data_IF_368516241745
#
_entry.id   IF_368516241745
#
_cell.length_a   1.000
_cell.length_b   1.000
_cell.length_c   1.000
_cell.angle_alpha   90.00
_cell.angle_beta   90.00
_cell.angle_gamma   90.00
#
_symmetry.space_group_name_H-M   'P 1'
#
loop_
_entity.id
_entity.type
_entity.pdbx_description
1 polymer ?
#
# COMPACT_ATOMS: atom_id res chain seq x y z
N UNK A 1 10.89 28.99 -62.18
CA UNK A 1 10.72 28.39 -63.78
C UNK A 1 11.95 27.48 -63.21
N UNK A 2 11.34 25.83 -63.00
CA UNK A 2 10.61 25.04 -63.91
C UNK A 2 11.47 23.73 -64.38
N UNK A 3 11.01 22.68 -63.59
CA UNK A 3 11.36 21.24 -64.00
C UNK A 3 10.13 20.67 -63.61
N UNK A 4 9.46 20.22 -64.45
CA UNK A 4 8.29 19.11 -65.45
C UNK A 4 9.72 18.53 -65.56
N UNK A 5 9.38 16.94 -66.03
CA UNK A 5 8.24 16.13 -65.77
C UNK A 5 8.33 14.76 -66.07
N UNK A 6 7.50 13.86 -64.85
CA UNK A 6 7.49 12.49 -65.43
C UNK A 6 8.75 11.37 -65.76
N UNK A 7 8.36 10.27 -65.09
CA UNK A 7 7.76 8.97 -65.73
C UNK A 7 6.86 8.32 -64.88
N UNK A 8 5.79 7.99 -65.66
CA UNK A 8 5.20 7.29 -65.52
C UNK A 8 5.17 5.22 -65.59
N UNK A 9 4.80 4.51 -65.61
CA UNK A 9 4.31 3.23 -65.66
C UNK A 9 4.38 2.20 -66.73
N UNK A 10 4.98 1.22 -66.87
CA UNK A 10 4.05 0.12 -66.63
C UNK A 10 4.22 -1.39 -66.56
N UNK A 11 3.51 -2.35 -66.76
CA UNK A 11 2.80 -3.96 -66.80
C UNK A 11 3.31 -4.11 -65.39
N UNK A 12 2.63 -5.17 -64.51
CA UNK A 12 1.21 -5.87 -64.82
C UNK A 12 1.82 -7.23 -64.21
N UNK A 13 1.15 -7.91 -63.24
CA UNK A 13 0.33 -9.14 -63.14
C UNK A 13 -0.12 -9.40 -62.13
N UNK A 14 -1.44 -9.85 -61.47
CA UNK A 14 -2.89 -9.93 -61.64
C UNK A 14 -4.22 -9.93 -61.08
N UNK A 15 -5.00 -10.15 -61.03
CA UNK A 15 -6.61 -10.71 -60.87
C UNK A 15 -6.77 -9.98 -59.67
N UNK A 16 -7.90 -9.46 -59.66
CA UNK A 16 -9.04 -9.07 -59.47
C UNK A 16 -10.11 -9.86 -57.82
N UNK A 17 -10.58 -9.07 -56.88
CA UNK A 17 -12.28 -9.03 -56.99
C UNK A 17 -12.82 -10.19 -56.34
N UNK A 18 -13.78 -10.41 -54.87
CA UNK A 18 -14.24 -9.45 -54.45
C UNK A 18 -15.04 -10.50 -52.47
N UNK A 19 -14.95 -9.16 -51.89
CA UNK A 19 -16.43 -9.49 -50.94
C UNK A 19 -17.12 -10.82 -50.30
N UNK A 20 -17.02 -10.48 -49.04
CA UNK A 20 -17.93 -10.72 -48.28
C UNK A 20 -18.02 -12.53 -47.44
N UNK A 21 -18.04 -12.33 -46.48
CA UNK A 21 -18.26 -12.89 -45.27
C UNK A 21 -18.20 -14.57 -44.31
N UNK A 22 -17.78 -14.35 -43.51
CA UNK A 22 -18.71 -15.79 -42.30
C UNK A 22 -17.94 -16.72 -41.86
N UNK A 23 -17.85 -17.46 -40.98
CA UNK A 23 -17.83 -18.81 -40.31
C UNK A 23 -16.35 -18.97 -40.14
N UNK A 24 -16.25 -20.13 -38.96
CA UNK A 24 -15.69 -21.06 -38.14
C UNK A 24 -14.33 -22.06 -38.73
N UNK A 25 -13.20 -22.07 -37.95
CA UNK A 25 -12.97 -23.16 -37.99
C UNK A 25 -11.86 -23.11 -36.50
N UNK A 26 -12.24 -23.73 -35.41
CA UNK A 26 -11.61 -24.59 -34.48
C UNK A 26 -9.99 -24.24 -34.11
N UNK A 27 -9.73 -24.40 -33.15
CA UNK A 27 -9.28 -25.43 -32.26
C UNK A 27 -8.98 -25.40 -31.03
N UNK A 28 -10.05 -26.22 -30.27
CA UNK A 28 -9.90 -26.14 -28.85
C UNK A 28 -8.57 -27.15 -28.15
N UNK A 29 -8.82 -26.90 -27.19
CA UNK A 29 -8.99 -27.80 -25.44
C UNK A 29 -9.83 -27.59 -24.54
N UNK A 30 -10.71 -27.73 -23.86
CA UNK A 30 -11.44 -27.90 -22.88
C UNK A 30 -11.33 -28.86 -22.43
N UNK A 31 -10.83 -29.28 -21.23
CA UNK A 31 -11.40 -30.85 -20.13
C UNK A 31 -12.54 -30.41 -19.25
N UNK A 32 -13.76 -31.29 -19.99
CA UNK A 32 -14.94 -31.14 -19.30
C UNK A 32 -14.77 -32.36 -18.29
N UNK A 33 -15.33 -32.20 -16.58
CA UNK A 33 -15.71 -33.68 -16.12
C UNK A 33 -17.09 -32.90 -16.14
N UNK A 34 -17.92 -33.56 -16.43
CA UNK A 34 -19.60 -33.62 -16.28
C UNK A 34 -19.49 -34.74 -15.37
N UNK A 35 -20.74 -35.27 -13.95
CA UNK A 35 -21.32 -36.12 -14.08
C UNK A 35 -22.64 -35.51 -13.14
N UNK A 36 -23.94 -35.60 -13.82
CA UNK A 36 -25.26 -36.02 -13.58
C UNK A 36 -25.40 -35.94 -12.17
N UNK A 37 -26.88 -35.22 -12.34
CA UNK A 37 -28.00 -35.94 -11.92
C UNK A 37 -28.94 -36.64 -11.81
N UNK A 38 -28.94 -37.87 -10.92
CA UNK A 38 -29.81 -38.92 -10.84
C UNK A 38 -30.83 -38.87 -10.52
N UNK A 39 -32.15 -38.05 -10.53
CA UNK A 39 -33.20 -38.55 -9.73
C UNK A 39 -33.27 -40.34 -10.08
N UNK A 40 -33.46 -40.99 -8.83
CA UNK A 40 -34.39 -42.34 -8.90
C UNK A 40 -34.80 -42.44 -7.66
N UNK A 41 -36.58 -42.20 -7.71
CA UNK A 41 -37.74 -42.79 -6.94
C UNK A 41 -37.67 -44.30 -6.45
N UNK A 42 -37.04 -44.52 -5.36
CA UNK A 42 -37.82 -46.39 -5.16
C UNK A 42 -38.81 -46.01 -3.67
N UNK A 43 -39.86 -46.82 -4.12
CA UNK A 43 -40.85 -46.98 -2.80
C UNK A 43 -40.43 -48.79 -2.73
N UNK A 44 -39.90 -48.59 -1.47
CA UNK A 44 -40.49 -50.58 -1.18
C UNK A 44 -40.86 -50.21 0.49
N UNK A 45 -41.82 -50.74 1.05
CA UNK A 45 -42.46 -51.18 2.03
C UNK A 45 -41.92 -51.86 3.06
N UNK A 46 -42.76 -51.64 4.23
CA UNK A 46 -42.79 -52.50 5.79
C UNK A 46 -41.36 -52.83 6.81
N UNK A 47 -41.38 -52.26 7.48
CA UNK A 47 -41.97 -53.09 8.89
C UNK A 47 -42.43 -52.71 10.44
N UNK A 48 -43.21 -52.12 10.83
CA UNK A 48 -43.69 -51.59 11.87
C UNK A 48 -42.98 -52.23 13.05
N UNK A 49 -42.21 -51.10 13.84
CA UNK A 49 -42.59 -51.15 15.49
C UNK A 49 -43.02 -50.33 16.13
N UNK A 50 -44.12 -50.36 17.04
CA UNK A 50 -45.22 -49.38 18.12
C UNK A 50 -43.78 -49.84 18.92
N UNK A 51 -43.55 -48.74 19.99
CA UNK A 51 -43.28 -48.75 20.85
C UNK A 51 -43.86 -47.71 21.88
N UNK A 52 -44.94 -47.62 23.10
CA UNK A 52 -45.60 -46.64 23.70
C UNK A 52 -44.03 -46.15 24.58
N UNK A 53 -44.26 -44.46 24.72
CA UNK A 53 -43.43 -43.60 26.01
C UNK A 53 -43.50 -42.41 26.12
N UNK A 54 -44.43 -42.18 27.10
CA UNK A 54 -44.67 -40.59 27.42
C UNK A 54 -42.89 -40.13 27.73
N UNK A 55 -42.43 -38.82 27.18
CA UNK A 55 -42.26 -37.53 27.87
C UNK A 55 -41.01 -38.05 28.76
N UNK A 56 -39.36 -37.91 28.65
CA UNK A 56 -38.46 -37.08 29.53
C UNK A 56 -37.76 -36.43 28.79
N UNK A 57 -37.27 -35.24 29.39
CA UNK A 57 -35.97 -34.28 27.97
C UNK A 57 -34.86 -35.40 27.57
N UNK A 58 -34.15 -35.03 26.51
CA UNK A 58 -32.73 -34.07 26.40
C UNK A 58 -32.07 -34.01 24.77
N UNK A 59 -31.68 -33.23 24.48
CA UNK A 59 -31.06 -33.16 23.16
C UNK A 59 -30.80 -31.93 22.33
N UNK A 60 -29.79 -30.87 22.93
CA UNK A 60 -29.76 -29.89 22.00
C UNK A 60 -28.91 -30.95 20.71
N UNK A 61 -29.02 -30.50 19.54
CA UNK A 61 -28.82 -30.85 18.12
C UNK A 61 -28.25 -29.87 17.73
N UNK A 62 -26.79 -30.01 18.03
CA UNK A 62 -25.93 -28.75 17.48
C UNK A 62 -25.21 -28.75 15.93
N UNK A 63 -25.56 -28.10 15.50
CA UNK A 63 -24.83 -28.50 13.53
C UNK A 63 -23.82 -27.62 13.28
N UNK A 64 -22.46 -28.19 12.59
CA UNK A 64 -21.36 -27.43 12.71
C UNK A 64 -21.07 -27.32 11.48
N UNK A 65 -21.09 -26.10 10.68
CA UNK A 65 -20.51 -25.87 9.08
C UNK A 65 -18.97 -24.87 9.41
N UNK A 66 -18.27 -25.70 8.29
CA UNK A 66 -17.19 -24.94 7.66
C UNK A 66 -17.16 -23.80 6.34
N UNK A 67 -16.81 -22.33 6.55
CA UNK A 67 -16.36 -21.65 5.25
C UNK A 67 -15.51 -21.38 5.38
N UNK A 68 -14.55 -21.09 4.25
CA UNK A 68 -13.38 -20.75 4.04
C UNK A 68 -12.41 -20.00 4.98
N UNK A 69 -13.12 -19.09 6.42
CA UNK A 69 -12.45 -18.60 7.05
C UNK A 69 -12.03 -18.91 7.84
N UNK A 70 -11.80 -20.21 8.61
CA UNK A 70 -11.31 -20.71 9.75
C UNK A 70 -12.41 -20.48 10.64
N UNK A 71 -13.52 -20.07 10.11
CA UNK A 71 -13.84 -19.36 11.44
C UNK A 71 -15.02 -20.65 12.12
N UNK A 72 -14.60 -20.95 13.49
CA UNK A 72 -15.78 -22.00 14.12
C UNK A 72 -17.47 -21.44 14.93
N UNK A 73 -17.92 -21.85 14.06
CA UNK A 73 -19.44 -21.34 14.36
C UNK A 73 -20.13 -22.23 15.76
N UNK A 74 -20.40 -21.72 16.16
CA UNK A 74 -21.69 -22.45 17.67
C UNK A 74 -22.60 -21.79 17.62
N UNK A 75 -23.74 -21.99 17.30
CA UNK A 75 -25.24 -21.72 17.37
C UNK A 75 -26.00 -22.07 18.78
N UNK A 76 -26.52 -21.18 19.53
CA UNK A 76 -27.67 -20.99 19.88
C UNK A 76 -28.50 -20.15 19.27
N UNK A 77 -29.59 -20.84 18.94
CA UNK A 77 -30.70 -20.36 17.40
C UNK A 77 -31.29 -19.60 18.25
N UNK A 78 -31.32 -17.89 18.50
CA UNK A 78 -32.81 -17.18 18.86
C UNK A 78 -33.57 -18.21 18.24
N UNK A 79 -35.12 -18.24 19.29
CA UNK A 79 -35.96 -19.00 18.78
C UNK A 79 -36.93 -18.23 18.34
N UNK A 80 -36.71 -17.41 17.34
CA UNK A 80 -37.56 -15.99 16.69
C UNK A 80 -36.75 -17.01 15.26
N UNK A 81 -38.30 -16.87 14.23
CA UNK A 81 -38.33 -17.72 13.32
C UNK A 81 -38.32 -16.22 11.87
N UNK A 82 -38.32 -14.86 12.61
CA UNK A 82 -38.02 -13.81 11.99
C UNK A 82 -36.62 -13.12 11.76
N UNK A 83 -35.86 -14.60 12.81
CA UNK A 83 -34.15 -13.25 13.23
C UNK A 83 -33.00 -13.63 12.08
N UNK A 84 -33.40 -14.72 10.63
CA UNK A 84 -32.53 -14.71 9.93
C UNK A 84 -31.64 -13.44 8.94
N UNK A 85 -32.26 -12.46 9.48
CA UNK A 85 -31.50 -11.04 8.65
C UNK A 85 -31.02 -10.60 9.67
N UNK A 86 -30.89 -10.37 11.50
CA UNK A 86 -30.57 -9.57 12.40
C UNK A 86 -28.92 -9.47 11.97
N UNK A 87 -28.50 -8.46 11.94
CA UNK A 87 -27.02 -7.46 11.62
C UNK A 87 -26.97 -6.88 13.23
N UNK A 88 -25.94 -6.50 13.78
CA UNK A 88 -25.76 -6.04 14.85
C UNK A 88 -24.82 -6.61 16.12
N UNK A 89 -24.60 -5.68 17.45
CA UNK A 89 -24.54 -6.07 18.35
C UNK A 89 -25.44 -6.35 19.40
N UNK A 90 -24.93 -7.37 20.44
CA UNK A 90 -25.26 -7.63 21.98
C UNK A 90 -24.09 -7.52 23.07
N UNK A 91 -24.55 -6.73 23.96
CA UNK A 91 -23.60 -5.88 24.98
C UNK A 91 -24.04 -6.58 26.50
N UNK A 92 -22.88 -7.10 26.45
CA UNK A 92 -22.99 -7.76 28.11
C UNK A 92 -22.33 -6.34 29.47
N UNK A 93 -23.24 -5.73 29.69
CA UNK A 93 -23.14 -4.37 30.40
C UNK A 93 -23.39 -4.67 31.91
N UNK A 94 -22.38 -4.43 32.72
CA UNK A 94 -21.86 -4.80 34.33
C UNK A 94 -21.77 -2.98 34.82
N UNK A 95 -22.36 -2.54 35.55
CA UNK A 95 -22.51 -1.40 36.51
C UNK A 95 -22.22 -0.09 35.59
N UNK A 96 -22.56 -0.05 34.01
CA UNK A 96 -22.05 0.83 33.10
C UNK A 96 -20.83 0.84 32.51
N UNK A 97 -20.20 -0.79 32.34
CA UNK A 97 -19.06 -1.24 31.80
C UNK A 97 -18.96 -2.30 30.99
N UNK A 98 -19.11 -2.32 29.75
CA UNK A 98 -19.00 -3.67 28.59
C UNK A 98 -17.82 -4.76 29.10
N UNK A 99 -18.67 -5.90 29.67
CA UNK A 99 -17.66 -6.69 29.93
C UNK A 99 -17.36 -8.05 28.65
N UNK A 100 -18.40 -7.92 27.66
CA UNK A 100 -18.67 -8.96 26.66
C UNK A 100 -19.05 -8.41 25.36
N UNK A 101 -18.92 -8.50 24.43
CA UNK A 101 -19.62 -8.08 22.83
C UNK A 101 -19.67 -9.10 22.74
N UNK A 102 -20.78 -9.73 21.79
CA UNK A 102 -21.04 -10.77 20.91
C UNK A 102 -22.21 -10.09 19.22
N UNK A 103 -21.20 -10.54 18.37
CA UNK A 103 -21.86 -10.09 17.38
C UNK A 103 -22.58 -10.93 16.63
N UNK A 104 -23.39 -10.28 15.90
CA UNK A 104 -24.56 -10.98 15.59
C UNK A 104 -24.69 -10.61 13.94
N UNK A 105 -24.24 -12.24 12.93
CA UNK A 105 -24.63 -11.85 11.48
C UNK A 105 -25.69 -12.94 11.01
N UNK A 106 -26.60 -12.29 10.68
CA UNK A 106 -27.04 -13.35 9.66
C UNK A 106 -28.21 -14.21 10.79
N UNK A 107 -28.06 -14.04 12.35
CA UNK A 107 -28.62 -14.73 13.01
C UNK A 107 -27.62 -15.25 14.07
N UNK A 108 -26.29 -15.22 13.44
CA UNK A 108 -25.25 -16.48 14.51
C UNK A 108 -24.44 -15.38 15.04
N UNK A 109 -24.34 -15.63 16.25
CA UNK A 109 -23.59 -15.18 17.31
C UNK A 109 -22.40 -15.35 17.41
N UNK A 110 -21.57 -14.67 17.79
CA UNK A 110 -19.70 -14.61 17.69
C UNK A 110 -19.76 -13.88 18.77
N UNK A 111 -18.61 -14.28 19.30
CA UNK A 111 -17.99 -13.31 20.61
C UNK A 111 -16.64 -12.47 19.80
N UNK A 112 -17.34 -11.29 20.00
CA UNK A 112 -16.19 -10.08 19.43
C UNK A 112 -14.82 -9.99 19.93
N UNK A 113 -13.75 -9.62 18.80
CA UNK A 113 -12.53 -9.47 20.35
C UNK A 113 -12.71 -8.36 19.93
N UNK A 114 -12.25 -7.39 20.88
CA UNK A 114 -11.99 -5.83 20.73
C UNK A 114 -10.04 -5.82 19.96
N UNK A 115 -9.99 -5.53 18.97
CA UNK A 115 -8.75 -4.78 18.58
C UNK A 115 -7.78 -3.90 18.99
N UNK A 116 -6.74 -3.38 17.65
CA UNK A 116 -5.70 -2.26 18.82
C UNK A 116 -6.33 -1.02 18.16
N UNK A 117 -6.12 -0.78 18.68
CA UNK A 117 -6.75 1.42 18.98
C UNK A 117 -8.57 1.32 18.86
N UNK A 118 -9.28 0.20 19.10
CA UNK A 118 -10.35 -0.08 19.19
C UNK A 118 -10.86 0.13 21.15
N UNK A 119 -12.13 0.69 21.37
CA UNK A 119 -12.69 0.56 22.40
C UNK A 119 -14.19 1.09 22.49
N UNK A 120 -15.12 0.49 23.40
CA UNK A 120 -16.40 0.11 22.96
C UNK A 120 -16.85 1.26 24.37
N UNK A 121 -17.75 2.07 24.14
CA UNK A 121 -18.01 2.63 25.85
C UNK A 121 -19.79 2.53 25.90
N UNK A 122 -20.53 2.63 26.73
CA UNK A 122 -21.74 3.00 27.40
C UNK A 122 -22.20 4.39 27.49
N UNK A 123 -23.07 5.21 26.63
CA UNK A 123 -23.54 6.41 26.81
C UNK A 123 -25.14 6.27 27.00
N UNK A 124 -25.33 6.66 27.88
CA UNK A 124 -27.34 6.73 28.24
C UNK A 124 -27.51 5.06 27.69
N UNK A 125 -28.45 5.25 26.51
CA UNK A 125 -29.06 4.20 26.04
C UNK A 125 -28.15 3.03 24.78
N UNK A 126 -27.33 4.25 24.65
CA UNK A 126 -26.39 3.68 23.25
C UNK A 126 -25.07 3.49 23.93
N UNK A 127 -24.53 2.72 22.42
CA UNK A 127 -22.98 2.18 22.64
C UNK A 127 -22.18 2.58 21.38
N UNK A 128 -21.09 3.18 22.06
CA UNK A 128 -19.94 4.25 21.23
C UNK A 128 -18.61 3.15 21.10
N UNK A 129 -18.52 2.79 20.04
CA UNK A 129 -17.37 1.61 19.73
C UNK A 129 -16.51 3.38 18.76
N UNK A 130 -14.80 3.51 19.19
CA UNK A 130 -14.83 4.75 19.02
C UNK A 130 -13.23 3.37 18.67
N UNK A 131 -12.38 4.14 17.35
CA UNK A 131 -11.46 2.76 16.95
C UNK A 131 -10.62 3.87 16.11
N UNK A 132 -9.82 3.55 16.51
CA UNK A 132 -8.09 4.42 15.94
C UNK A 132 -7.25 3.98 15.71
N UNK A 133 -7.26 4.20 14.11
CA UNK A 133 -6.64 3.62 13.18
C UNK A 133 -5.69 4.57 12.08
N UNK A 134 -4.33 4.56 11.66
CA UNK A 134 -3.46 5.58 10.26
C UNK A 134 -4.08 7.04 10.62
N UNK A 135 -4.05 7.62 11.42
CA UNK A 135 -4.39 9.16 11.58
C UNK A 135 -5.97 9.25 11.87
N UNK A 136 -7.04 8.71 12.13
CA UNK A 136 -8.29 8.59 12.30
C UNK A 136 -8.77 7.92 13.64
N UNK A 137 -9.79 8.44 13.57
CA UNK A 137 -11.16 8.39 14.99
C UNK A 137 -12.49 7.73 14.24
N UNK A 138 -12.36 6.65 13.81
CA UNK A 138 -13.93 6.93 13.47
C UNK A 138 -14.81 5.96 14.90
N UNK A 139 -15.35 6.98 15.00
CA UNK A 139 -16.96 6.86 16.00
C UNK A 139 -17.88 6.11 15.57
N UNK A 140 -18.33 5.01 15.78
CA UNK A 140 -19.48 4.19 15.79
C UNK A 140 -20.54 4.39 16.75
N UNK A 141 -22.11 4.74 16.64
CA UNK A 141 -22.76 5.06 17.57
C UNK A 141 -23.98 3.35 16.84
N UNK A 142 -24.34 2.54 18.23
CA UNK A 142 -25.13 1.90 18.12
C UNK A 142 -26.01 1.76 19.30
N UNK A 143 -26.95 1.43 18.67
CA UNK A 143 -28.59 1.84 19.26
C UNK A 143 -29.54 0.40 19.53
N UNK A 144 -29.83 0.36 20.58
CA UNK A 144 -31.19 -0.74 20.50
C UNK A 144 -32.45 0.27 19.90
N UNK A 145 -32.77 -0.03 19.21
CA UNK A 145 -34.33 1.38 18.59
C UNK A 145 -35.38 0.66 18.76
N UNK A 146 -35.57 -0.96 18.30
CA UNK A 146 -36.45 -1.93 18.52
C UNK A 146 -37.03 -2.55 19.95
N UNK A 147 -36.00 -2.40 20.68
CA UNK A 147 -35.90 -2.52 21.83
C UNK A 147 -35.67 -4.51 21.91
N UNK A 148 -35.18 -5.02 20.93
CA UNK A 148 -35.46 -6.98 21.09
C UNK A 148 -33.87 -7.29 21.62
N UNK A 149 -32.71 -6.57 21.74
CA UNK A 149 -31.35 -6.39 22.45
C UNK A 149 -30.54 -6.43 21.68
N UNK A 150 -30.31 -6.19 20.40
CA UNK A 150 -30.14 -6.05 19.39
C UNK A 150 -29.08 -4.60 19.14
N UNK A 151 -28.05 -4.39 19.18
CA UNK A 151 -27.62 -3.05 18.56
C UNK A 151 -27.30 -2.78 17.34
N UNK A 152 -27.69 -2.09 16.67
CA UNK A 152 -27.65 -1.69 15.22
C UNK A 152 -26.67 -0.28 15.16
N UNK A 153 -26.19 0.15 14.39
CA UNK A 153 -25.00 1.27 13.97
C UNK A 153 -26.18 2.35 13.44
N UNK A 154 -26.65 3.19 14.03
CA UNK A 154 -27.12 4.41 13.88
C UNK A 154 -26.78 6.03 13.62
N UNK A 155 -25.17 5.68 13.74
CA UNK A 155 -24.25 6.82 13.17
C UNK A 155 -22.79 6.30 13.24
N UNK A 156 -22.15 6.96 12.24
CA UNK A 156 -21.05 6.22 11.70
C UNK A 156 -20.48 7.93 11.25
N UNK A 157 -18.92 7.88 12.18
CA UNK A 157 -18.54 9.46 11.73
C UNK A 157 -16.89 9.21 11.70
N UNK A 158 -15.84 9.89 10.84
CA UNK A 158 -14.73 9.60 10.68
C UNK A 158 -14.02 11.16 11.14
N UNK A 159 -12.82 11.03 11.88
CA UNK A 159 -12.33 12.36 12.03
C UNK A 159 -10.90 12.12 12.22
N UNK A 160 -10.24 12.66 11.93
CA UNK A 160 -8.04 12.82 11.81
C UNK A 160 -7.97 12.91 13.30
N UNK A 161 -6.99 11.67 13.75
CA UNK A 161 -6.09 11.72 15.12
C UNK A 161 -5.68 13.18 14.41
N UNK A 162 -5.93 14.74 15.54
CA UNK A 162 -4.51 15.15 15.50
C UNK A 162 -3.54 15.05 16.08
N UNK A 163 -2.58 13.90 15.53
CA UNK A 163 -1.79 14.07 15.88
C UNK A 163 -0.36 15.29 15.78
N UNK A 164 -0.11 16.04 16.83
CA UNK A 164 0.85 16.98 16.70
C UNK A 164 2.15 15.98 15.67
N UNK A 165 2.08 16.34 14.75
CA UNK A 165 3.54 16.51 13.95
C UNK A 165 2.93 16.57 12.92
N UNK A 166 2.83 17.78 12.31
CA UNK A 166 2.50 18.77 10.74
C UNK A 166 2.03 17.94 9.83
N UNK A 167 0.45 17.38 9.83
CA UNK A 167 -0.64 17.43 8.80
C UNK A 167 -0.74 18.79 8.79
N UNK A 168 -0.27 19.14 7.57
CA UNK A 168 -0.79 20.39 6.64
C UNK A 168 -2.64 20.08 6.53
N UNK A 169 -2.97 21.53 7.00
CA UNK A 169 -4.22 21.31 7.24
C UNK A 169 -5.43 21.15 5.78
N UNK A 170 -5.75 20.44 5.50
CA UNK A 170 -6.46 20.15 4.77
C UNK A 170 -7.80 19.75 5.78
N UNK A 171 -9.22 20.10 5.13
CA UNK A 171 -10.57 20.61 6.04
C UNK A 171 -10.60 19.42 6.35
N UNK A 172 -10.92 19.34 7.94
CA UNK A 172 -11.77 18.55 8.73
C UNK A 172 -13.11 18.42 8.55
N UNK A 173 -13.57 18.08 6.88
CA UNK A 173 -14.81 18.14 7.28
C UNK A 173 -15.51 17.14 5.58
N UNK A 174 -14.62 16.29 5.30
CA UNK A 174 -15.46 15.50 4.50
C UNK A 174 -14.22 14.08 3.82
N UNK A 175 -14.11 13.30 4.99
CA UNK A 175 -13.87 11.64 4.59
C UNK A 175 -14.98 11.28 4.17
N UNK A 176 -15.02 10.82 3.07
CA UNK A 176 -16.62 9.77 2.48
C UNK A 176 -16.13 8.17 3.34
N UNK A 177 -16.91 8.37 3.67
CA UNK A 177 -16.70 6.53 4.41
C UNK A 177 -17.44 5.18 3.50
N UNK A 178 -17.21 4.07 3.60
CA UNK A 178 -17.51 3.23 3.16
C UNK A 178 -18.59 2.62 4.35
N UNK A 179 -18.75 1.04 4.06
CA UNK A 179 -19.63 0.32 5.01
C UNK A 179 -19.18 -0.47 6.10
N UNK A 180 -19.91 -1.76 6.38
CA UNK A 180 -19.44 -3.04 6.77
C UNK A 180 -19.31 -4.33 6.36
N UNK A 181 -19.48 -3.81 4.76
CA UNK A 181 -18.84 -4.95 4.10
C UNK A 181 -17.96 -3.97 2.56
N UNK A 182 -17.67 -5.52 2.06
CA UNK A 182 -16.89 -5.27 0.45
C UNK A 182 -17.16 -4.28 -0.43
N UNK A 183 -16.99 -3.25 -0.10
CA UNK A 183 -16.82 -1.78 -1.12
C UNK A 183 -15.70 -1.76 -2.29
N UNK A 184 -16.66 -1.10 -3.63
CA UNK A 184 -16.01 -0.97 -4.28
C UNK A 184 -16.66 0.51 -4.83
N UNK A 185 -15.28 1.50 -4.34
CA UNK A 185 -15.20 2.94 -4.73
C UNK A 185 -14.40 3.18 -5.97
N UNK A 186 -14.67 4.19 -6.83
CA UNK A 186 -14.31 5.05 -7.79
C UNK A 186 -14.03 6.35 -6.99
N UNK A 187 -12.73 6.82 -7.09
CA UNK A 187 -12.52 8.50 -7.10
C UNK A 187 -12.69 9.26 -8.41
N UNK A 188 -12.29 10.47 -8.45
CA UNK A 188 -12.40 11.26 -8.73
C UNK A 188 -11.62 11.57 -9.70
N UNK A 189 -11.52 12.92 -10.58
CA UNK A 189 -10.15 13.93 -10.78
C UNK A 189 -9.64 14.60 -10.26
N UNK A 190 -9.74 14.80 -8.71
CA UNK A 190 -9.64 15.84 -7.47
C UNK A 190 -9.24 14.90 -6.76
N UNK A 191 -8.15 15.52 -5.94
CA UNK A 191 -7.43 15.23 -4.41
C UNK A 191 -9.08 14.24 -3.85
N UNK A 192 -8.86 13.16 -3.09
CA UNK A 192 -10.00 12.61 -2.44
C UNK A 192 -9.60 12.22 -1.41
N UNK A 193 -10.30 11.69 -0.18
CA UNK A 193 -10.20 11.03 0.85
C UNK A 193 -11.27 10.29 1.25
N UNK A 194 -11.01 8.97 1.14
CA UNK A 194 -11.86 7.49 1.65
C UNK A 194 -11.05 6.79 2.16
N UNK A 195 -12.44 6.34 3.01
CA UNK A 195 -12.08 5.16 4.34
C UNK A 195 -12.72 4.20 3.76
N UNK A 196 -12.40 3.11 3.50
CA UNK A 196 -13.34 1.64 3.16
C UNK A 196 -14.08 1.19 4.83
N UNK A 197 -13.26 0.86 5.26
CA UNK A 197 -13.91 0.62 7.07
C UNK A 197 -13.63 -1.22 7.12
N UNK A 198 -14.86 -2.00 6.67
CA UNK A 198 -14.83 -3.06 7.65
C UNK A 198 -15.06 -4.21 6.10
N UNK A 199 -14.39 -4.89 6.03
CA UNK A 199 -14.52 -5.88 4.77
C UNK A 199 -14.05 -5.83 3.79
N UNK A 200 -13.26 -6.80 2.51
CA UNK A 200 -12.75 -6.45 1.67
C UNK A 200 -12.56 -5.68 0.65
N UNK A 201 -12.19 -4.64 0.63
CA UNK A 201 -12.53 -2.95 -0.25
C UNK A 201 -11.84 -2.82 -1.49
N UNK A 202 -11.99 -2.27 -2.37
CA UNK A 202 -11.31 -1.99 -3.64
C UNK A 202 -11.46 -0.54 -4.05
N UNK A 203 -10.28 -0.06 -3.28
CA UNK A 203 -10.25 1.79 -3.38
C UNK A 203 -9.63 2.04 -5.26
N UNK A 204 -9.68 3.02 -5.45
CA UNK A 204 -9.31 3.49 -6.71
C UNK A 204 -9.15 4.92 -6.47
N UNK A 205 -8.31 5.67 -6.05
CA UNK A 205 -8.16 7.15 -6.58
C UNK A 205 -8.37 8.13 -7.28
N UNK A 206 -7.76 7.15 -8.71
CA UNK A 206 -8.40 8.02 -10.48
C UNK A 206 -7.02 9.08 -10.37
N UNK A 207 -7.31 10.60 -10.01
CA UNK A 207 -6.57 11.49 -10.21
C UNK A 207 -6.23 12.39 -9.62
N UNK A 208 -5.18 13.33 -9.25
CA UNK A 208 -5.39 14.13 -7.96
C UNK A 208 -4.56 13.65 -7.33
N UNK A 209 -4.01 14.28 -6.10
CA UNK A 209 -3.29 13.45 -4.91
C UNK A 209 -4.44 13.00 -4.07
N UNK A 210 -4.31 11.89 -3.60
CA UNK A 210 -5.29 11.16 -2.71
C UNK A 210 -5.09 10.72 -1.56
N UNK A 211 -6.27 10.77 -0.37
CA UNK A 211 -5.85 9.79 0.89
C UNK A 211 -6.55 8.64 1.12
N UNK A 212 -5.95 7.43 1.16
CA UNK A 212 -7.03 6.06 0.74
C UNK A 212 -6.54 5.22 1.80
N UNK A 213 -7.73 4.81 2.48
CA UNK A 213 -7.62 4.09 3.72
C UNK A 213 -8.11 2.90 3.70
N UNK A 214 -7.77 1.32 3.64
CA UNK A 214 -8.31 0.33 3.49
C UNK A 214 -9.23 0.28 5.04
N UNK A 215 -8.89 0.12 5.78
CA UNK A 215 -9.35 -0.47 7.20
C UNK A 215 -8.75 -1.64 7.80
N UNK A 216 -10.34 -2.50 8.01
CA UNK A 216 -10.11 -3.52 8.26
C UNK A 216 -10.69 -4.74 7.50
N UNK A 217 -9.89 -5.91 7.64
CA UNK A 217 -10.01 -7.01 6.38
C UNK A 217 -8.97 -6.94 5.05
N UNK A 218 -8.76 -7.73 4.23
CA UNK A 218 -7.95 -7.81 2.74
C UNK A 218 -8.48 -6.81 1.97
N UNK A 219 -7.64 -5.35 1.95
CA UNK A 219 -8.23 -4.87 1.14
C UNK A 219 -7.41 -4.60 -0.49
N UNK A 220 -7.72 -4.15 -1.62
CA UNK A 220 -7.05 -3.68 -2.58
C UNK A 220 -7.45 -2.16 -2.95
N UNK A 221 -5.99 -1.23 -2.57
CA UNK A 221 -5.81 0.52 -3.15
C UNK A 221 -4.95 0.59 -4.12
N UNK A 222 -5.89 1.37 -5.10
CA UNK A 222 -4.97 2.22 -5.93
C UNK A 222 -4.90 3.53 -5.59
N UNK A 223 -3.75 4.16 -5.96
CA UNK A 223 -3.11 5.32 -6.33
C UNK A 223 -3.71 5.94 -7.30
N UNK A 224 -3.59 5.36 -8.21
CA UNK A 224 -3.29 6.10 -9.96
C UNK A 224 -2.56 6.96 -9.89
N UNK A 225 -3.15 8.25 -10.52
CA UNK A 225 -2.41 9.29 -10.92
C UNK A 225 -2.34 10.58 -9.89
N UNK A 226 -0.90 10.46 -9.05
CA UNK A 226 -0.94 11.56 -7.92
C UNK A 226 0.22 11.37 -7.07
N UNK A 227 0.22 12.28 -6.26
CA UNK A 227 1.09 11.88 -5.25
C UNK A 227 -0.08 11.33 -3.93
N UNK A 228 -0.09 10.22 -3.84
CA UNK A 228 -0.88 9.60 -2.93
C UNK A 228 -0.57 8.68 -1.94
N UNK A 229 -1.42 9.02 -0.58
CA UNK A 229 -1.14 8.36 0.64
C UNK A 229 -1.93 7.33 1.05
N UNK A 230 -1.58 6.08 1.01
CA UNK A 230 -2.31 4.96 1.23
C UNK A 230 -2.04 3.82 2.43
N UNK A 231 -2.82 3.78 2.74
CA UNK A 231 -3.41 3.14 4.45
C UNK A 231 -3.72 1.88 3.91
N UNK A 232 -3.04 0.94 4.18
CA UNK A 232 -3.96 -0.46 3.71
C UNK A 232 -4.61 -0.63 5.34
N UNK A 233 -3.90 -0.59 6.23
CA UNK A 233 -4.17 -0.47 7.82
C UNK A 233 -4.53 -1.97 8.25
N UNK A 234 -5.67 -2.59 9.02
CA UNK A 234 -5.45 -4.50 9.57
C UNK A 234 -6.10 -5.28 8.24
N UNK A 235 -5.06 -6.01 7.42
CA UNK A 235 -5.43 -6.91 6.60
C UNK A 235 -3.98 -7.63 6.10
N UNK A 236 -3.93 -8.36 5.43
CA UNK A 236 -2.98 -8.58 4.03
C UNK A 236 -3.21 -8.13 2.91
N UNK A 237 -3.12 -6.68 2.69
CA UNK A 237 -3.54 -5.31 1.64
C UNK A 237 -2.81 -5.57 0.69
N UNK A 238 -3.15 -5.12 -0.37
CA UNK A 238 -2.60 -5.01 -1.68
C UNK A 238 -2.14 -2.98 -1.70
N UNK A 239 -1.53 -2.49 -2.00
CA UNK A 239 -1.03 -1.33 -2.23
C UNK A 239 -0.60 -0.88 -3.33
N UNK A 240 -0.94 -0.26 -4.58
CA UNK A 240 -0.71 -0.05 -5.59
C UNK A 240 -1.10 1.73 -5.51
N UNK A 241 0.69 2.15 -5.89
CA UNK A 241 0.94 3.49 -5.41
C UNK A 241 0.36 4.15 -6.94
N UNK A 242 1.20 3.78 -8.24
CA UNK A 242 0.94 4.24 -9.52
C UNK A 242 2.14 5.48 -9.94
N UNK A 243 1.34 6.19 -10.93
CA UNK A 243 2.59 7.39 -11.41
C UNK A 243 2.97 8.26 -10.38
N UNK A 244 3.93 8.88 -10.31
CA UNK A 244 4.60 9.94 -9.58
C UNK A 244 5.21 9.42 -8.53
N UNK A 245 5.08 10.22 -7.06
CA UNK A 245 5.80 9.69 -6.04
C UNK A 245 4.60 9.54 -4.65
N UNK A 246 4.12 7.92 -4.37
CA UNK A 246 3.54 7.30 -3.74
C UNK A 246 3.98 7.14 -1.92
N UNK A 247 3.29 7.28 -1.23
CA UNK A 247 3.61 7.25 0.33
C UNK A 247 2.41 6.02 0.70
N UNK A 248 3.72 4.53 1.69
CA UNK A 248 2.44 3.87 2.04
C UNK A 248 2.69 4.40 3.81
N UNK A 249 1.57 3.99 4.38
CA UNK A 249 1.88 4.28 6.11
C UNK A 249 1.64 3.04 6.96
N UNK A 250 2.74 3.00 7.98
CA UNK A 250 2.48 1.62 8.92
C UNK A 250 2.87 2.24 10.43
N UNK A 251 1.73 2.22 11.44
CA UNK A 251 2.22 2.18 12.36
C UNK A 251 2.90 1.66 13.28
N UNK A 252 3.71 0.92 12.90
CA UNK A 252 4.83 0.66 13.87
C UNK A 252 5.99 0.61 13.35
N UNK A 253 7.35 0.62 14.28
CA UNK A 253 8.34 0.69 14.08
C UNK A 253 8.78 -0.20 12.96
N UNK A 254 10.07 0.42 12.45
CA UNK A 254 10.80 0.22 11.14
C UNK A 254 11.30 -1.74 11.02
N UNK A 255 11.96 -1.62 12.30
CA UNK A 255 12.46 -2.82 12.75
C UNK A 255 11.79 -4.26 13.46
N UNK A 256 10.08 -3.78 13.24
CA UNK A 256 8.85 -4.41 13.62
C UNK A 256 8.71 -5.41 12.24
N UNK A 257 9.04 -4.67 10.96
CA UNK A 257 8.28 -5.34 9.20
C UNK A 257 9.75 -5.97 9.38
N UNK A 258 9.36 -7.17 8.03
CA UNK A 258 10.14 -7.99 7.42
C UNK A 258 10.07 -7.43 5.84
N UNK A 259 10.76 -6.42 5.18
CA UNK A 259 10.81 -6.69 3.40
C UNK A 259 11.29 -7.99 2.41
N UNK A 260 10.30 -8.42 2.17
CA UNK A 260 10.53 -9.20 0.83
C UNK A 260 10.41 -8.96 -0.35
N UNK A 261 11.26 -9.19 -1.46
CA UNK A 261 10.67 -8.47 -2.96
C UNK A 261 9.86 -9.81 -3.45
N UNK A 262 8.83 -9.00 -4.10
CA UNK A 262 7.61 -10.23 -4.30
C UNK A 262 8.00 -10.55 -6.08
N UNK A 263 6.84 -11.16 -6.36
CA UNK A 263 7.74 -11.95 -7.84
C UNK A 263 6.94 -10.28 -9.00
N UNK A 264 6.75 -9.25 -9.22
CA UNK A 264 6.31 -8.52 -9.86
C UNK A 264 6.01 -7.10 -9.44
N UNK A 265 7.94 -7.38 -8.91
CA UNK A 265 8.59 -5.59 -8.75
C UNK A 265 8.21 -5.20 -7.43
N UNK A 266 6.63 -6.00 -6.52
CA UNK A 266 6.61 -5.15 -5.62
C UNK A 266 7.41 -5.19 -4.58
N UNK A 267 7.21 -5.24 -3.11
CA UNK A 267 7.58 -5.30 -2.12
C UNK A 267 6.35 -5.95 -1.36
N UNK A 268 6.91 -7.36 -0.35
CA UNK A 268 5.90 -7.92 0.62
C UNK A 268 6.41 -7.01 2.00
N UNK A 269 5.87 -6.53 2.90
CA UNK A 269 5.84 -6.07 4.62
C UNK A 269 5.18 -7.00 4.82
N UNK A 270 6.14 -7.49 5.66
CA UNK A 270 5.39 -8.52 6.96
C UNK A 270 4.86 -7.66 8.18
N UNK A 271 4.51 -6.82 8.67
CA UNK A 271 4.13 -6.58 10.81
C UNK A 271 4.77 -8.15 11.33
N UNK A 272 5.54 -8.37 12.23
CA UNK A 272 5.84 -8.87 12.88
C UNK A 272 4.52 -9.39 14.16
N UNK A 273 3.72 -8.01 14.55
CA UNK A 273 2.78 -7.80 15.15
C UNK A 273 1.20 -8.52 14.11
N UNK A 274 1.07 -9.31 14.69
CA UNK A 274 0.16 -9.87 13.67
C UNK A 274 -1.74 -9.28 13.89
N UNK A 275 -2.09 -8.05 14.32
CA UNK A 275 -2.86 -7.65 15.16
C UNK A 275 -2.88 -5.93 14.90
N UNK A 276 -2.15 -5.71 13.91
CA UNK A 276 -1.82 -4.59 13.23
C UNK A 276 -2.07 -4.49 11.63
N UNK A 277 -0.66 -4.24 10.87
CA UNK A 277 -0.67 -4.23 9.73
C UNK A 277 -0.92 -5.44 8.59
N UNK A 278 -0.72 -6.76 9.31
CA UNK A 278 -0.81 -7.73 8.71
C UNK A 278 0.42 -8.11 7.93
N UNK A 279 0.12 -8.57 6.52
CA UNK A 279 1.37 -9.01 5.38
C UNK A 279 0.72 -8.11 4.01
N UNK A 280 1.36 -7.15 3.76
CA UNK A 280 0.71 -6.65 2.52
C UNK A 280 2.13 -6.15 1.29
N UNK A 281 0.96 -6.33 0.38
CA UNK A 281 2.25 -6.17 -0.72
C UNK A 281 1.94 -4.64 -1.54
N UNK A 282 3.13 -3.80 -1.66
CA UNK A 282 3.47 -2.79 -1.97
C UNK A 282 3.82 -2.91 -3.51
N UNK A 283 3.10 -1.99 -4.46
CA UNK A 283 3.42 -2.11 -6.00
C UNK A 283 3.36 -0.31 -6.41
N UNK A 284 4.63 -0.04 -7.07
CA UNK A 284 5.08 1.00 -7.50
C UNK A 284 4.54 2.27 -6.13
N UNK A 285 5.00 1.88 -4.76
CA UNK A 285 4.67 2.94 -3.63
C UNK A 285 6.46 3.25 -3.81
N UNK A 286 7.07 4.45 -3.67
CA UNK A 286 8.31 4.80 -3.86
C UNK A 286 8.60 5.38 -2.01
N UNK A 287 7.32 5.76 -1.36
CA UNK A 287 8.11 5.81 0.04
C UNK A 287 6.77 4.93 1.13
N UNK A 288 7.95 4.63 2.18
CA UNK A 288 7.19 3.76 2.97
C UNK A 288 7.55 4.25 4.28
N UNK A 289 6.53 4.93 5.60
CA UNK A 289 6.69 5.69 6.38
C UNK A 289 6.47 5.01 7.35
N UNK A 290 7.27 4.82 8.46
CA UNK A 290 7.03 3.99 9.94
C UNK A 290 6.69 5.11 11.31
N UNK A 291 6.75 4.62 12.07
CA UNK A 291 6.78 5.49 13.36
C UNK A 291 8.27 5.86 13.83
N UNK A 292 9.46 5.01 13.59
CA UNK A 292 10.16 5.89 13.35
C UNK A 292 11.23 6.40 12.50
N UNK A 293 10.83 5.85 11.07
CA UNK A 293 12.26 6.08 10.21
C UNK A 293 10.92 6.28 8.92
N UNK A 294 11.09 6.62 8.01
CA UNK A 294 10.81 6.61 6.68
C UNK A 294 11.69 5.78 5.59
N UNK A 295 11.19 4.94 4.77
CA UNK A 295 12.08 4.41 3.78
C UNK A 295 11.84 4.63 2.31
N UNK A 296 13.01 4.85 1.41
CA UNK A 296 12.97 5.45 -0.04
C UNK A 296 13.10 3.86 -0.64
N UNK A 297 12.10 3.18 -1.75
CA UNK A 297 12.18 2.62 -2.73
C UNK A 297 13.05 2.68 -3.94
N UNK A 298 12.94 4.02 -4.21
CA UNK A 298 13.30 4.36 -5.62
C UNK A 298 15.36 4.17 -5.31
N UNK A 299 15.79 3.25 -4.97
CA UNK A 299 17.55 3.27 -5.13
C UNK A 299 17.73 3.60 -6.69
N UNK A 300 16.99 3.47 -7.94
CA UNK A 300 17.30 4.01 -9.00
C UNK A 300 16.73 5.08 -9.24
N UNK A 301 16.16 6.08 -8.45
CA UNK A 301 15.59 7.14 -8.53
C UNK A 301 15.99 8.14 -7.93
N UNK A 302 15.17 9.15 -7.29
CA UNK A 302 15.81 10.30 -6.87
C UNK A 302 16.28 9.93 -5.07
N UNK A 303 16.16 8.96 -4.80
CA UNK A 303 16.60 8.73 -3.47
C UNK A 303 17.72 8.64 -3.69
N UNK A 304 17.80 7.25 -4.55
CA UNK A 304 18.96 6.53 -5.30
C UNK A 304 20.33 7.93 -5.49
N UNK A 305 19.93 8.85 -6.34
CA UNK A 305 20.83 10.12 -6.43
C UNK A 305 20.85 10.50 -5.66
N UNK A 306 20.68 11.01 -4.06
CA UNK A 306 20.66 11.92 -3.17
C UNK A 306 21.83 11.47 -2.35
N UNK A 307 21.37 9.90 -2.11
CA UNK A 307 22.42 8.62 -1.24
C UNK A 307 23.78 8.99 -2.43
N UNK A 308 23.64 8.23 -3.46
CA UNK A 308 25.15 8.48 -4.14
C UNK A 308 25.95 9.42 -3.86
N UNK A 309 24.94 10.73 -4.22
CA UNK A 309 26.08 11.89 -4.48
C UNK A 309 26.47 12.48 -2.79
N UNK A 310 25.72 12.30 -1.73
CA UNK A 310 25.91 12.22 -0.47
C UNK A 310 26.98 11.45 -0.19
N UNK A 311 26.99 9.92 -0.58
CA UNK A 311 27.94 9.15 -0.23
C UNK A 311 29.62 9.50 -1.01
N UNK A 312 29.14 10.28 -2.39
CA UNK A 312 29.93 10.43 -3.28
C UNK A 312 31.24 11.61 -2.81
N UNK A 313 30.44 12.75 -2.35
CA UNK A 313 30.62 13.63 -1.51
C UNK A 313 31.33 13.74 -0.24
N UNK A 314 30.97 12.88 0.83
CA UNK A 314 31.56 13.09 2.05
C UNK A 314 31.98 11.36 2.44
N UNK A 315 32.52 10.63 1.11
CA UNK A 315 32.94 9.65 1.42
C UNK A 315 32.48 8.60 3.00
N UNK A 316 30.94 8.49 3.07
CA UNK A 316 30.37 7.88 3.74
C UNK A 316 29.15 7.85 3.85
N UNK A 317 28.35 6.85 4.50
CA UNK A 317 27.03 6.84 5.00
C UNK A 317 26.03 8.41 5.54
N UNK A 318 25.23 8.75 4.57
CA UNK A 318 24.17 9.32 4.93
C UNK A 318 24.08 9.42 6.29
N UNK A 319 23.85 10.79 7.35
CA UNK A 319 22.73 10.60 7.98
C UNK A 319 20.88 10.76 7.35
N UNK A 320 20.47 9.94 8.18
CA UNK A 320 19.03 10.66 7.86
C UNK A 320 18.25 11.95 7.75
N UNK A 321 19.08 12.56 8.80
CA UNK A 321 17.91 13.94 8.10
C UNK A 321 18.86 14.74 7.53
N UNK A 322 19.77 14.59 6.97
CA UNK A 322 20.26 15.03 6.03
C UNK A 322 20.24 14.89 4.67
N UNK A 323 19.99 13.63 4.41
CA UNK A 323 19.38 12.47 3.48
C UNK A 323 17.70 13.27 3.14
N UNK A 324 17.14 13.23 3.92
CA UNK A 324 15.89 13.72 3.91
C UNK A 324 15.67 14.98 3.19
N UNK A 325 16.30 15.75 3.71
CA UNK A 325 16.72 17.02 3.50
C UNK A 325 17.05 17.23 1.91
N UNK A 326 17.86 16.41 1.29
CA UNK A 326 18.78 16.71 -0.19
C UNK A 326 17.29 16.09 -1.03
N UNK A 327 16.82 14.79 -0.56
CA UNK A 327 15.36 14.39 -0.91
C UNK A 327 14.43 15.08 -1.39
N UNK A 328 13.84 15.99 -0.47
CA UNK A 328 12.70 16.57 -0.60
C UNK A 328 13.45 18.13 -1.48
N UNK A 329 14.49 18.86 -1.74
CA UNK A 329 14.63 19.17 -2.49
C UNK A 329 14.81 18.79 -4.25
N UNK A 330 15.12 17.30 -4.00
CA UNK A 330 15.61 16.96 -5.77
C UNK A 330 13.78 17.16 -5.57
N UNK A 331 13.20 16.44 -5.01
CA UNK A 331 11.40 15.79 -5.47
C UNK A 331 11.20 17.29 -5.68
N UNK A 332 11.42 18.67 -5.17
CA UNK A 332 10.65 19.73 -5.21
C UNK A 332 11.19 20.56 -6.54
N UNK A 333 12.17 19.91 -7.27
CA UNK A 333 12.99 19.88 -8.52
C UNK A 333 14.19 20.69 -8.93
N UNK A 334 14.68 20.69 -7.71
CA UNK A 334 16.01 21.13 -7.37
C UNK A 334 16.87 20.00 -8.37
N UNK A 335 18.15 20.83 -8.92
CA UNK A 335 19.05 19.88 -9.68
C UNK A 335 19.82 18.81 -8.56
N UNK A 336 20.75 17.65 -9.36
CA UNK A 336 21.41 16.83 -8.44
C UNK A 336 22.30 17.86 -9.07
N UNK A 337 22.65 18.68 -9.75
CA UNK A 337 24.18 19.32 -9.94
C UNK A 337 24.08 20.57 -8.36
N UNK A 338 22.82 20.95 -8.35
CA UNK A 338 22.71 22.26 -7.48
C UNK A 338 23.27 21.59 -5.93
N UNK A 339 22.32 20.45 -5.91
CA UNK A 339 23.21 19.58 -4.50
C UNK A 339 24.03 19.35 -4.50
N UNK A 340 24.83 18.81 -5.85
CA UNK A 340 26.58 18.54 -5.52
C UNK A 340 27.43 20.15 -5.64
N UNK A 341 26.73 21.25 -5.73
CA UNK A 341 27.34 22.87 -6.00
C UNK A 341 27.54 23.15 -4.49
N UNK A 342 26.11 22.58 -3.73
CA UNK A 342 26.03 22.81 -2.18
C UNK A 342 26.94 22.06 -1.71
N UNK A 343 27.37 20.81 -1.81
CA UNK A 343 28.10 19.80 -0.92
C UNK A 343 29.60 20.24 -1.53
N UNK A 344 29.75 20.64 -3.08
CA UNK A 344 31.35 21.23 -2.71
C UNK A 344 31.64 22.60 -2.17
N UNK A 345 30.92 23.13 -1.76
CA UNK A 345 30.56 24.69 -1.23
C UNK A 345 30.65 24.34 0.25
N UNK A 346 30.39 23.38 0.99
CA UNK A 346 30.09 22.85 2.42
C UNK A 346 31.45 22.74 3.01
N UNK A 347 31.34 23.22 4.45
CA UNK A 347 32.59 22.77 4.91
C UNK A 347 33.48 21.53 5.19
N UNK A 348 32.96 20.61 5.51
CA UNK A 348 32.79 18.96 5.26
C UNK A 348 33.28 18.68 3.92
N UNK A 349 32.82 19.07 2.85
CA UNK A 349 33.52 18.74 1.91
C UNK A 349 34.51 19.50 1.64
N UNK A 350 34.82 20.67 1.76
CA UNK A 350 36.02 21.19 2.04
C UNK A 350 36.99 20.58 2.40
N UNK A 351 36.79 20.32 4.52
CA UNK A 351 37.57 19.72 4.91
C UNK A 351 38.42 18.48 4.52
N UNK A 352 37.40 17.91 3.81
CA UNK A 352 38.06 16.16 2.75
C UNK A 352 38.92 16.04 1.66
N UNK A 353 37.97 17.26 0.88
CA UNK A 353 39.06 17.77 -0.59
C UNK A 353 40.06 18.94 -0.17
N UNK A 354 39.95 19.23 0.79
CA UNK A 354 40.91 20.57 0.76
C UNK A 354 40.79 22.03 0.12
N UNK A 355 40.93 23.16 1.11
CA UNK A 355 40.29 24.41 0.46
C UNK A 355 40.77 25.11 -0.65
N UNK A 356 42.00 24.89 -1.27
CA UNK A 356 42.86 25.07 -2.71
C UNK A 356 43.31 24.12 -3.05
N UNK A 357 43.25 23.13 -3.21
CA UNK A 357 43.16 22.10 -4.34
C UNK A 357 43.48 22.30 -5.52
N UNK A 358 44.37 21.71 -6.54
CA UNK A 358 44.42 22.18 -7.70
C UNK A 358 43.82 21.16 -8.54
N UNK A 359 43.19 21.05 -10.03
CA UNK A 359 42.12 20.32 -10.31
C UNK A 359 42.74 18.81 -10.70
N UNK A 360 43.92 18.71 -10.59
CA UNK A 360 44.93 17.00 -10.46
C UNK A 360 44.88 16.56 -9.29
N UNK A 361 44.75 17.07 -8.32
CA UNK A 361 45.18 16.68 -6.71
C UNK A 361 43.49 16.55 -6.47
N UNK A 362 42.12 16.85 -6.83
CA UNK A 362 40.98 17.01 -6.85
C UNK A 362 40.41 15.83 -7.37
N UNK A 363 41.00 15.14 -8.82
CA UNK A 363 40.50 14.31 -9.80
C UNK A 363 40.98 12.92 -8.84
N UNK A 364 42.36 13.13 -8.39
CA UNK A 364 42.53 12.28 -7.56
C UNK A 364 41.94 11.72 -6.50
N UNK A 365 41.27 12.73 -5.69
CA UNK A 365 40.48 12.43 -4.73
C UNK A 365 39.34 11.52 -4.87
N UNK A 366 38.76 12.17 -5.88
CA UNK A 366 37.18 11.76 -6.29
C UNK A 366 37.53 9.99 -6.54
N UNK A 367 38.66 9.93 -7.42
CA UNK A 367 38.90 8.05 -7.70
C UNK A 367 38.94 7.50 -6.35
N UNK A 368 39.68 8.46 -5.24
CA UNK A 368 40.26 7.23 -4.12
C UNK A 368 38.57 7.18 -3.52
N UNK A 369 37.87 8.74 -3.15
CA UNK A 369 36.88 8.55 -2.16
C UNK A 369 35.40 7.92 -2.96
N UNK A 370 35.58 8.11 -4.16
CA UNK A 370 33.77 7.55 -4.57
C UNK A 370 33.97 6.06 -5.68
N UNK A 371 35.31 6.34 -5.87
CA UNK A 371 35.35 4.90 -6.80
C UNK A 371 36.39 3.92 -6.02
N UNK A 372 37.26 4.42 -4.80
CA UNK A 372 38.03 3.38 -3.88
C UNK A 372 39.11 2.89 -4.68
N UNK A 373 39.40 3.47 -5.66
CA UNK A 373 41.03 2.97 -6.64
C UNK A 373 41.82 4.41 -6.87
N UNK A 374 42.66 4.30 -7.38
CA UNK A 374 43.80 4.84 -8.15
C UNK A 374 42.74 5.74 -9.56
N UNK A 375 42.94 6.40 -10.09
CA UNK A 375 42.83 7.05 -11.25
C UNK A 375 43.88 6.56 -12.41
N UNK A 376 43.08 5.60 -13.24
CA UNK A 376 43.88 5.51 -14.66
C UNK A 376 44.58 6.55 -15.84
N UNK A 377 45.32 6.34 -15.89
CA UNK A 377 45.82 7.23 -17.02
C UNK A 377 44.87 8.42 -17.95
N UNK A 378 44.01 7.01 -18.57
CA UNK A 378 43.41 7.76 -19.44
C UNK A 378 41.75 8.81 -18.96
N UNK A 379 41.36 8.75 -17.62
CA UNK A 379 40.18 8.90 -17.13
C UNK A 379 40.83 10.19 -16.51
N UNK A 380 41.82 10.23 -15.66
CA UNK A 380 42.27 11.44 -15.11
C UNK A 380 42.83 12.28 -15.97
N UNK A 381 43.23 12.01 -17.34
CA UNK A 381 44.02 13.38 -18.19
C UNK A 381 42.61 13.61 -18.83
N UNK A 382 41.47 12.77 -19.03
CA UNK A 382 40.29 13.26 -19.20
C UNK A 382 39.10 14.62 -18.26
N UNK A 383 39.29 14.14 -16.87
CA UNK A 383 38.71 14.96 -15.97
C UNK A 383 39.64 15.78 -15.81
N UNK A 384 40.65 16.13 -16.03
CA UNK A 384 41.24 17.20 -15.24
C UNK A 384 41.67 18.51 -16.80
N UNK A 385 40.97 18.02 -18.05
CA UNK A 385 40.73 18.67 -18.91
C UNK A 385 39.52 19.00 -19.02
N UNK A 386 38.43 18.36 -18.50
CA UNK A 386 37.48 18.94 -18.70
C UNK A 386 37.05 19.89 -17.25
N UNK A 387 37.62 20.02 -15.85
CA UNK A 387 37.93 21.25 -15.11
C UNK A 387 38.27 22.24 -15.58
N UNK A 388 39.51 22.46 -16.72
CA UNK A 388 40.29 23.56 -17.42
C UNK A 388 39.52 23.78 -17.91
N UNK A 389 38.25 23.48 -18.50
CA UNK A 389 37.74 24.00 -20.10
C UNK A 389 36.18 24.29 -19.97
N UNK A 390 35.70 23.65 -18.97
CA UNK A 390 34.02 23.09 -19.19
C UNK A 390 33.11 23.14 -18.40
N UNK A 391 34.12 22.22 -17.31
CA UNK A 391 33.06 21.70 -15.90
C UNK A 391 33.56 22.10 -14.97
N UNK A 392 32.61 22.72 -14.07
CA UNK A 392 33.14 23.11 -12.51
C UNK A 392 33.28 21.66 -12.09
N UNK A 393 33.57 21.71 -10.58
CA UNK A 393 33.58 20.85 -9.55
C UNK A 393 32.20 19.77 -9.41
N UNK A 394 31.59 20.65 -9.42
CA UNK A 394 30.15 19.82 -8.63
C UNK A 394 29.78 18.95 -10.64
N UNK A 395 30.00 19.44 -11.35
CA UNK A 395 29.40 18.90 -12.41
C UNK A 395 30.27 17.66 -12.21
N UNK A 396 31.56 17.54 -12.28
CA UNK A 396 32.56 16.42 -12.04
C UNK A 396 31.84 15.65 -10.69
N UNK A 397 31.76 15.97 -9.77
CA UNK A 397 31.09 15.38 -8.57
C UNK A 397 30.13 14.77 -9.04
N UNK A 398 29.16 15.22 -9.63
CA UNK A 398 27.77 14.65 -10.37
C UNK A 398 28.05 13.59 -11.43
N UNK A 399 28.53 13.93 -12.23
CA UNK A 399 29.27 12.76 -13.08
C UNK A 399 30.10 11.34 -12.38
N UNK A 400 30.78 11.37 -11.62
CA UNK A 400 31.40 11.02 -10.32
C UNK A 400 30.35 9.72 -9.78
N UNK A 401 29.54 10.50 -9.02
CA UNK A 401 28.43 9.76 -8.36
C UNK A 401 27.43 8.95 -9.11
N UNK A 402 27.20 9.44 -10.08
CA UNK A 402 25.91 8.42 -11.25
C UNK A 402 26.59 7.71 -12.46
N UNK A 403 28.07 7.84 -12.20
CA UNK A 403 28.88 7.04 -12.79
C UNK A 403 28.32 5.08 -12.69
N UNK A 404 28.31 4.74 -13.29
CA UNK A 404 27.99 2.97 -13.65
C UNK A 404 29.04 2.62 -12.53
N UNK A 405 30.00 1.94 -12.14
CA UNK A 405 31.03 2.09 -11.13
C UNK A 405 31.01 2.84 -9.39
N UNK A 406 30.29 3.47 -9.72
CA UNK A 406 30.12 4.11 -8.36
C UNK A 406 28.22 3.32 -7.71
N UNK A 407 27.71 3.56 -9.26
CA UNK A 407 26.43 2.74 -8.51
C UNK A 407 26.12 1.33 -8.29
N UNK A 408 27.31 0.70 -9.28
CA UNK A 408 27.89 -0.66 -8.76
C UNK A 408 28.22 -1.05 -7.30
N UNK A 409 28.90 0.24 -6.88
CA UNK A 409 29.80 0.11 -5.42
C UNK A 409 28.90 0.30 -4.26
N UNK A 410 27.83 1.07 -4.71
CA UNK A 410 26.46 1.84 -3.65
C UNK A 410 25.60 0.49 -3.39
N UNK A 411 25.32 -0.21 -4.74
CA UNK A 411 24.01 -0.85 -4.73
C UNK A 411 23.64 -1.64 -3.62
N UNK A 412 24.91 -2.98 -3.30
CA UNK A 412 24.11 -3.54 -1.72
C UNK A 412 23.99 -2.67 -0.58
N UNK A 413 24.06 -1.42 -0.44
CA UNK A 413 24.05 -0.71 0.70
C UNK A 413 22.20 -0.31 0.59
N UNK A 414 22.40 -0.32 -0.87
CA UNK A 414 20.43 0.85 -1.15
C UNK A 414 19.59 -0.50 -1.60
N UNK A 415 20.15 -1.51 -1.46
CA UNK A 415 19.30 -2.67 -2.38
C UNK A 415 17.91 -3.28 -1.18
N UNK A 416 17.53 -2.42 -0.69
CA UNK A 416 16.03 -2.75 0.34
C UNK A 416 15.66 -1.59 0.00
N UNK A 417 15.98 -0.18 -0.06
CA UNK A 417 15.95 1.19 0.05
C UNK A 417 16.81 2.06 0.89
N UNK A 418 16.78 3.11 0.79
CA UNK A 418 17.27 4.09 1.40
C UNK A 418 16.69 4.34 3.53
N UNK A 419 16.95 4.19 4.44
CA UNK A 419 16.17 4.84 5.28
C UNK A 419 16.55 6.62 5.36
N UNK A 420 15.56 7.28 5.88
CA UNK A 420 15.82 8.81 6.07
C UNK A 420 14.78 9.24 7.09
N UNK A 421 15.10 10.67 7.13
CA UNK A 421 13.94 11.07 8.63
C UNK A 421 13.55 11.80 8.05
N UNK A 422 11.99 12.04 7.56
CA UNK A 422 11.58 13.32 6.60
C UNK A 422 12.09 14.73 6.61
N UNK A 423 11.58 15.68 6.02
CA UNK A 423 12.45 16.48 5.77
C UNK A 423 10.73 17.63 5.80
N UNK A 424 9.99 18.21 6.95
CA UNK A 424 9.12 19.37 7.56
C UNK A 424 9.31 20.81 6.96
N UNK A 425 10.20 20.96 6.99
CA UNK A 425 10.14 22.63 6.40
C UNK A 425 11.15 23.29 8.02
#
# INVERSE_FOLDING_TARGET
MGRHEYDNDHDDDLYEVDDHEDRDDDRYYTETSTRTISTSHTESDYDGYHYTGTSTNAGSAGYSGYDNDDHYYTGTSTNNPNDSYARGYQFAITNGTITGITEIERGYAQQERIEYGETWSVFGSQVIKTEIEHGFTQTSIYADTNGDGIFTKVSQAYSPLSSSTAVNTVALNSIQGGSDSDDVWNGSSSSDNYYGAVGNDLLRGGYGDDDLFGGNDDDDLYGDDGHDHLYGSNGDDHLYGGNDIDEAYYVGNHHEYSLIQAANAGIQLIDSNTLRDGSDILESVERIHFADVSLALDADGLAGQAYRLYKAAFDRESDDSGLGYWMAQLENGVTLNSVANAFVASDEFQELYGHNVSDEEFVNLLYNNVLDRDADAGGYTYWVSQLDHSLTRADVLTCFSESAENQSNVAELIASGVTYQEWIG
#
